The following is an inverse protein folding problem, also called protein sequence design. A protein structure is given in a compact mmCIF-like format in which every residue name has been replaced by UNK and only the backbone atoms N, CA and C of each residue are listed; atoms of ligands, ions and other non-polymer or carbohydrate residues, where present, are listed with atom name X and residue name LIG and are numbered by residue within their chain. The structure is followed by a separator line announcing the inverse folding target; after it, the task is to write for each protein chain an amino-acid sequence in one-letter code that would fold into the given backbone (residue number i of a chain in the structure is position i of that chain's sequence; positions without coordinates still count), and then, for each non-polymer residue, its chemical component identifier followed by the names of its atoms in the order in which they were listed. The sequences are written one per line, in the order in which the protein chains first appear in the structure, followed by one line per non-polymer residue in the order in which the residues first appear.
data_IF_355318819152
#
_entry.id   IF_355318819152
#
_cell.length_a   1.000
_cell.length_b   1.000
_cell.length_c   1.000
_cell.angle_alpha   90.00
_cell.angle_beta   90.00
_cell.angle_gamma   90.00
#
_symmetry.space_group_name_H-M   'P 1'
#
loop_
_entity.id
_entity.type
_entity.pdbx_description
1 polymer ?
#
# COMPACT_ATOMS: atom_id res chain seq x y z
N UNK A 1 -20.42 21.06 -15.65
CA UNK A 1 -19.69 20.39 -15.69
C UNK A 1 -19.43 18.61 -15.33
N UNK A 2 -18.89 17.93 -16.09
CA UNK A 2 -18.89 16.90 -16.42
C UNK A 2 -18.62 15.88 -15.41
N UNK A 3 -19.52 15.37 -14.93
CA UNK A 3 -19.08 13.83 -13.37
C UNK A 3 -17.81 13.05 -13.76
N UNK A 4 -16.69 13.51 -13.99
CA UNK A 4 -15.74 12.68 -14.17
C UNK A 4 -15.23 12.33 -12.36
N UNK A 5 -15.69 11.55 -12.19
CA UNK A 5 -15.70 10.91 -10.65
C UNK A 5 -13.94 10.14 -11.35
N UNK A 6 -13.02 11.03 -10.96
CA UNK A 6 -11.58 9.78 -10.40
C UNK A 6 -11.88 8.56 -10.20
N UNK A 7 -10.83 7.74 -10.85
CA UNK A 7 -11.03 6.42 -10.90
C UNK A 7 -10.59 5.77 -9.56
N UNK A 8 -10.03 6.54 -8.44
CA UNK A 8 -9.36 6.09 -7.53
C UNK A 8 -10.44 6.32 -5.91
N UNK A 9 -11.12 6.98 -6.29
CA UNK A 9 -12.57 7.60 -5.27
C UNK A 9 -13.48 6.34 -5.05
N UNK A 10 -13.76 5.91 -4.29
CA UNK A 10 -14.77 4.74 -4.07
C UNK A 10 -16.42 5.02 -4.72
N UNK A 11 -17.22 4.59 -4.91
CA UNK A 11 -18.63 4.40 -5.10
C UNK A 11 -19.24 4.59 -3.47
N UNK A 12 -18.94 3.60 -3.15
CA UNK A 12 -19.80 3.58 -2.05
C UNK A 12 -19.53 4.50 -0.84
N UNK A 13 -20.55 4.88 -0.05
CA UNK A 13 -19.70 5.78 1.13
C UNK A 13 -19.07 4.72 1.93
N UNK A 14 -19.51 4.00 2.68
CA UNK A 14 -18.76 2.83 3.36
C UNK A 14 -17.51 2.36 3.00
N UNK A 15 -16.84 2.26 1.69
CA UNK A 15 -15.78 2.50 1.28
C UNK A 15 -14.73 3.67 0.77
N UNK A 16 -15.57 4.96 0.51
CA UNK A 16 -15.49 6.33 0.30
C UNK A 16 -14.79 6.49 1.89
N UNK A 17 -15.61 6.37 3.13
CA UNK A 17 -15.10 6.30 4.66
C UNK A 17 -14.07 6.03 4.82
N UNK A 18 -14.11 4.75 4.52
CA UNK A 18 -12.50 3.68 4.68
C UNK A 18 -11.07 4.43 4.06
N UNK A 19 -11.41 4.38 2.86
CA UNK A 19 -10.78 5.17 2.26
C UNK A 19 -9.94 6.44 2.10
N UNK A 20 -10.84 7.79 2.49
CA UNK A 20 -10.94 8.98 3.21
C UNK A 20 -10.08 8.77 4.30
N UNK A 21 -10.05 7.96 5.56
CA UNK A 21 -10.07 7.84 6.77
C UNK A 21 -8.01 7.62 6.67
N UNK A 22 -7.69 6.48 5.40
CA UNK A 22 -6.52 5.87 4.95
C UNK A 22 -5.89 7.06 4.44
N UNK A 23 -6.63 8.06 3.59
CA UNK A 23 -5.53 8.95 2.76
C UNK A 23 -5.64 10.48 3.44
N UNK A 24 -6.47 10.70 4.44
CA UNK A 24 -6.12 11.71 4.83
C UNK A 24 -4.65 11.16 6.10
N UNK A 25 -4.62 10.10 6.86
CA UNK A 25 -3.59 9.64 7.92
C UNK A 25 -2.43 9.68 6.96
N UNK A 26 -2.44 9.38 5.43
CA UNK A 26 -1.08 8.89 4.97
C UNK A 26 -0.80 10.92 4.49
N UNK A 27 -1.53 11.81 3.92
CA UNK A 27 -1.83 12.60 4.01
C UNK A 27 -0.75 13.71 4.67
N UNK A 28 -1.60 13.10 5.91
CA UNK A 28 -0.49 13.97 6.93
C UNK A 28 0.60 13.93 7.39
N UNK A 29 1.57 12.97 7.00
CA UNK A 29 2.65 12.36 6.95
C UNK A 29 3.20 12.84 5.73
N UNK A 30 2.78 13.04 4.63
CA UNK A 30 3.39 13.71 3.67
C UNK A 30 3.21 14.86 2.95
N UNK A 31 1.95 15.46 3.92
CA UNK A 31 1.66 16.88 3.23
C UNK A 31 3.10 17.78 3.41
N UNK A 32 4.18 17.98 3.58
CA UNK A 32 5.24 18.75 3.79
C UNK A 32 5.82 18.73 2.35
N UNK A 33 6.06 17.20 2.01
CA UNK A 33 6.36 17.29 0.92
C UNK A 33 5.87 17.47 -0.44
N UNK A 34 4.60 17.33 -0.20
CA UNK A 34 3.96 17.81 -1.31
C UNK A 34 2.82 18.91 -1.48
N UNK A 35 3.64 20.17 -0.39
CA UNK A 35 2.97 21.32 -0.52
C UNK A 35 1.70 21.16 -0.09
N UNK A 36 1.30 20.61 0.82
CA UNK A 36 -0.29 20.45 1.60
C UNK A 36 -0.07 21.44 2.43
N UNK A 37 -0.84 22.56 2.98
CA UNK A 37 -0.48 22.76 4.05
C UNK A 37 -1.56 22.70 5.35
N UNK A 38 -1.01 22.91 6.81
CA UNK A 38 -1.83 22.20 7.93
C UNK A 38 -3.03 22.81 7.85
N UNK A 39 -3.79 24.07 7.03
CA UNK A 39 -5.00 24.72 7.13
C UNK A 39 -5.57 23.81 6.19
N UNK A 40 -5.11 24.12 4.98
CA UNK A 40 -5.88 22.48 4.04
C UNK A 40 -5.99 21.14 4.48
N UNK A 41 -5.23 21.00 5.40
CA UNK A 41 -5.07 19.27 5.92
C UNK A 41 -6.39 19.43 6.64
N UNK A 42 -6.34 20.83 7.88
CA UNK A 42 -7.55 20.61 8.73
C UNK A 42 -8.77 20.88 7.99
N UNK A 43 -8.84 21.47 7.05
CA UNK A 43 -10.32 21.54 6.22
C UNK A 43 -10.75 20.19 5.97
N UNK A 44 -9.79 19.49 5.61
CA UNK A 44 -10.38 18.24 5.01
C UNK A 44 -10.81 17.31 6.06
N UNK A 45 -9.60 17.33 7.07
CA UNK A 45 -10.20 16.65 8.94
C UNK A 45 -11.67 17.25 9.11
N UNK A 46 -11.59 18.22 9.08
CA UNK A 46 -13.09 18.90 9.77
C UNK A 46 -14.38 18.02 8.71
N UNK A 47 -14.10 18.19 7.41
CA UNK A 47 -14.93 17.62 6.61
C UNK A 47 -15.68 16.31 6.85
N UNK A 48 -14.70 16.06 7.04
CA UNK A 48 -14.55 14.24 6.96
C UNK A 48 -15.18 13.86 9.02
N UNK A 49 -14.71 14.74 9.71
CA UNK A 49 -15.40 15.06 11.10
C UNK A 49 -16.90 15.10 11.05
N UNK A 50 -17.39 16.03 10.53
CA UNK A 50 -18.85 16.15 10.30
C UNK A 50 -19.48 15.14 9.50
N UNK A 51 -19.03 14.05 8.23
CA UNK A 51 -19.69 13.54 7.82
C UNK A 51 -19.82 12.08 8.68
N UNK A 52 -18.85 11.86 9.88
CA UNK A 52 -18.93 10.83 10.43
C UNK A 52 -19.82 11.16 11.58
N UNK A 53 -19.85 12.54 12.06
CA UNK A 53 -21.05 12.87 13.17
C UNK A 53 -22.29 12.33 12.73
N UNK A 54 -22.59 12.74 11.02
CA UNK A 54 -23.72 12.67 9.90
C UNK A 54 -24.06 11.08 9.98
N UNK A 55 -23.05 10.54 10.05
CA UNK A 55 -23.76 9.25 10.17
C UNK A 55 -23.72 8.08 11.23
N UNK A 56 -23.14 8.91 12.06
CA UNK A 56 -23.63 8.44 13.64
C UNK A 56 -25.37 9.27 14.08
N UNK A 57 -25.68 10.28 13.69
CA UNK A 57 -26.85 11.12 13.75
C UNK A 57 -27.78 9.86 13.52
N UNK A 58 -27.40 9.81 11.98
CA UNK A 58 -28.81 8.71 10.86
C UNK A 58 -28.55 7.54 12.13
N UNK A 59 -27.46 7.57 12.42
CA UNK A 59 -27.56 6.03 13.11
C UNK A 59 -28.84 5.76 14.18
N UNK A 60 -28.45 7.15 15.38
CA UNK A 60 -29.11 6.99 16.52
C UNK A 60 -30.58 7.79 16.12
N UNK A 61 -30.94 8.66 14.96
CA UNK A 61 -32.14 8.47 15.00
C UNK A 61 -33.37 7.36 14.27
N UNK A 62 -32.26 6.96 13.62
CA UNK A 62 -33.11 5.67 13.29
C UNK A 62 -33.68 4.45 13.92
N UNK A 63 -32.90 4.64 14.96
CA UNK A 63 -33.17 3.51 16.26
C UNK A 63 -33.94 4.29 17.02
N UNK A 64 -34.09 5.69 17.31
CA UNK A 64 -34.96 6.32 18.21
C UNK A 64 -36.61 6.22 16.97
N UNK A 65 -36.32 6.76 15.82
CA UNK A 65 -37.75 6.20 14.95
C UNK A 65 -37.98 4.83 15.54
N UNK A 66 -37.66 4.05 15.57
CA UNK A 66 -37.68 2.62 15.67
C UNK A 66 -38.19 2.16 17.18
N UNK A 67 -37.75 2.63 18.16
CA UNK A 67 -37.92 2.69 19.55
C UNK A 67 -39.44 3.18 19.70
N UNK A 68 -40.02 4.69 19.09
CA UNK A 68 -41.57 5.41 18.70
C UNK A 68 -42.44 5.03 18.16
N UNK A 69 -42.11 3.47 17.10
CA UNK A 69 -42.75 2.97 16.32
C UNK A 69 -43.14 1.63 17.04
N UNK A 70 -42.50 1.14 18.06
CA UNK A 70 -42.46 0.15 18.58
C UNK A 70 -43.47 0.74 19.83
N UNK A 71 -43.51 2.12 20.83
CA UNK A 71 -44.28 2.73 22.08
C UNK A 71 -45.06 2.84 21.37
N UNK A 72 -45.53 3.53 20.07
CA UNK A 72 -47.13 3.68 19.17
C UNK A 72 -47.79 2.43 19.56
N UNK A 73 -47.27 1.37 18.79
CA UNK A 73 -47.39 -0.14 18.02
C UNK A 73 -48.24 -0.84 20.06
N UNK A 74 -47.35 -0.55 21.11
CA UNK A 74 -47.97 -0.53 22.66
C UNK A 74 -49.04 -0.44 22.91
N UNK A 75 -49.02 1.25 22.53
CA UNK A 75 -50.16 1.97 23.01
C UNK A 75 -51.65 1.24 22.06
N UNK A 76 -51.46 0.97 20.85
CA UNK A 76 -52.95 0.56 19.98
C UNK A 76 -52.93 -0.60 20.30
N UNK A 77 -51.72 -1.64 19.86
CA UNK A 77 -52.34 -2.80 20.30
C UNK A 77 -52.32 -3.63 21.07
N UNK A 78 -51.04 -2.92 22.44
CA UNK A 78 -50.78 -4.07 24.07
C UNK A 78 -51.95 -4.33 24.71
N UNK A 79 -51.51 -4.83 25.23
CA UNK A 79 -52.80 -5.14 26.61
C UNK A 79 -53.33 -4.37 27.66
N UNK A 80 -54.16 -4.27 28.05
CA UNK A 80 -54.32 -3.26 29.21
C UNK A 80 -52.98 -3.08 30.27
N UNK A 81 -52.92 -2.13 30.55
CA UNK A 81 -52.17 -2.06 31.85
C UNK A 81 -50.83 -2.36 31.22
N UNK A 82 -50.60 -2.53 30.08
CA UNK A 82 -49.02 -2.90 29.35
C UNK A 82 -48.24 -1.38 29.76
N UNK A 83 -46.68 -1.95 30.09
CA UNK A 83 -45.96 -0.73 30.12
C UNK A 83 -45.26 0.05 29.05
N UNK A 84 -45.73 1.27 28.46
CA UNK A 84 -45.19 2.03 27.54
C UNK A 84 -44.06 2.72 27.61
N UNK A 85 -42.71 2.25 27.32
CA UNK A 85 -41.37 3.18 27.10
C UNK A 85 -41.10 4.25 26.16
N UNK A 86 -41.13 5.53 26.47
CA UNK A 86 -40.31 6.42 25.54
C UNK A 86 -39.37 6.79 25.32
N UNK A 87 -38.51 6.56 24.54
CA UNK A 87 -36.78 7.40 24.68
C UNK A 87 -37.07 8.65 24.95
N UNK A 88 -35.84 8.97 25.25
CA UNK A 88 -35.73 10.86 25.54
C UNK A 88 -35.43 11.25 24.28
N UNK A 89 -35.95 12.35 23.45
CA UNK A 89 -35.26 12.79 22.47
C UNK A 89 -34.64 14.16 22.84
N UNK A 90 -33.20 13.90 22.67
CA UNK A 90 -32.09 15.04 23.17
C UNK A 90 -32.46 16.49 22.07
N UNK A 91 -32.02 17.88 22.67
CA UNK A 91 -32.60 18.45 22.11
C UNK A 91 -31.12 18.45 20.87
N UNK A 92 -31.46 18.77 19.50
CA UNK A 92 -30.49 18.42 18.25
C UNK A 92 -29.85 20.12 17.91
N UNK A 93 -28.93 20.65 18.41
CA UNK A 93 -28.48 22.05 17.87
C UNK A 93 -27.99 21.61 16.57
N UNK A 94 -28.53 22.45 15.58
CA UNK A 94 -27.67 23.09 14.23
C UNK A 94 -26.90 23.69 14.11
N UNK A 95 -25.94 23.07 13.32
CA UNK A 95 -24.68 23.49 13.14
C UNK A 95 -24.68 23.73 11.47
N UNK A 96 -23.78 25.20 10.89
CA UNK A 96 -23.79 25.45 9.45
C UNK A 96 -22.12 25.13 8.85
N UNK A 97 -22.11 24.04 7.82
CA UNK A 97 -20.97 23.22 7.03
C UNK A 97 -21.35 23.37 5.96
N UNK A 98 -20.32 23.86 5.42
CA UNK A 98 -20.09 23.67 3.61
C UNK A 98 -19.88 22.29 3.26
N UNK A 99 -20.42 22.05 2.52
CA UNK A 99 -20.48 20.42 2.10
C UNK A 99 -19.36 20.37 0.62
N UNK A 100 -19.13 19.46 0.20
CA UNK A 100 -18.45 19.32 -0.85
C UNK A 100 -17.07 17.95 -0.86
N UNK A 101 -17.00 17.47 0.12
CA UNK A 101 -16.02 16.77 0.57
C UNK A 101 -15.49 15.81 -0.95
N UNK A 102 -16.07 15.57 -1.77
CA UNK A 102 -15.35 14.79 -2.59
C UNK A 102 -14.77 15.88 -3.62
N UNK A 103 -15.55 16.82 -3.76
CA UNK A 103 -14.46 17.92 -4.72
C UNK A 103 -13.70 18.64 -4.14
N UNK A 104 -13.30 18.82 -2.56
CA UNK A 104 -12.34 18.88 -1.85
C UNK A 104 -11.14 18.17 -2.26
N UNK A 105 -11.72 17.31 -2.25
CA UNK A 105 -10.67 15.57 -2.77
C UNK A 105 -9.75 15.78 -3.91
N UNK A 106 -10.40 16.26 -4.56
CA UNK A 106 -10.17 16.19 -6.39
C UNK A 106 -9.41 16.99 -6.19
N UNK A 107 -10.09 18.43 -5.65
CA UNK A 107 -8.74 19.88 -6.09
C UNK A 107 -7.29 19.32 -5.01
N UNK A 108 -7.74 19.17 -4.05
CA UNK A 108 -6.47 18.46 -3.21
C UNK A 108 -5.54 17.42 -3.90
N UNK A 109 -6.10 16.61 -4.82
CA UNK A 109 -5.19 15.48 -5.29
C UNK A 109 -4.83 16.20 -6.43
N UNK A 110 -5.49 17.09 -7.42
CA UNK A 110 -4.88 17.72 -8.34
C UNK A 110 -3.51 18.62 -7.80
N UNK A 111 -3.53 19.71 -6.67
CA UNK A 111 -2.59 20.18 -5.95
C UNK A 111 -1.34 19.21 -5.93
N UNK A 112 -1.82 17.90 -5.26
CA UNK A 112 -0.61 17.22 -5.01
C UNK A 112 -0.27 16.34 -6.04
N UNK A 113 -0.71 16.45 -7.00
CA UNK A 113 0.00 15.42 -8.45
C UNK A 113 0.86 16.68 -9.40
N UNK A 114 0.36 17.80 -8.90
CA UNK A 114 1.21 19.39 -9.32
C UNK A 114 2.30 19.60 -8.46
N UNK A 115 2.41 19.12 -7.19
CA UNK A 115 3.55 19.36 -6.70
C UNK A 115 5.10 18.38 -7.41
N UNK A 116 6.51 19.64 -7.23
CA UNK A 116 7.70 19.26 -7.90
C UNK A 116 8.07 18.13 -7.57
N UNK A 117 7.84 17.94 -6.51
CA UNK A 117 7.90 16.18 -5.33
C UNK A 117 7.22 15.46 -5.11
N UNK A 118 6.44 15.44 -5.88
CA UNK A 118 5.26 14.40 -6.10
C UNK A 118 5.58 13.24 -6.78
N UNK A 119 5.61 11.78 -6.67
CA UNK A 119 5.76 10.60 -7.36
C UNK A 119 4.95 10.11 -7.01
N UNK A 120 4.72 8.88 -8.59
CA UNK A 120 3.77 7.98 -8.08
C UNK A 120 3.56 7.01 -7.09
N UNK A 121 5.08 6.77 -6.35
CA UNK A 121 4.77 6.32 -5.19
C UNK A 121 4.31 6.83 -3.96
N UNK A 122 4.10 8.43 -3.80
CA UNK A 122 3.86 8.88 -3.33
C UNK A 122 1.93 9.17 -3.41
N UNK A 123 1.49 8.98 -4.69
CA UNK A 123 0.18 8.23 -5.52
C UNK A 123 -0.23 7.12 -4.61
N UNK A 124 0.47 6.21 -4.73
CA UNK A 124 0.03 4.54 -4.46
C UNK A 124 0.09 4.73 -3.16
N UNK A 125 0.77 5.23 -2.02
CA UNK A 125 0.43 5.30 -0.70
C UNK A 125 -0.75 6.21 -0.65
N UNK A 126 -1.00 7.31 -0.78
CA UNK A 126 -2.17 7.87 -0.63
C UNK A 126 -3.29 7.53 -1.27
N UNK A 127 -3.30 6.27 -2.26
CA UNK A 127 -4.32 5.76 -2.66
C UNK A 127 -4.89 6.57 -3.74
N UNK A 128 -4.13 7.03 -4.21
CA UNK A 128 -4.57 8.52 -5.79
C UNK A 128 -4.15 7.91 -6.85
N UNK A 129 -3.44 6.64 -6.99
CA UNK A 129 -2.75 5.70 -8.30
C UNK A 129 -2.98 4.53 -7.75
N UNK A 130 -3.45 3.58 -9.45
CA UNK A 130 -3.96 2.27 -9.48
C UNK A 130 -2.26 2.05 -9.43
N UNK A 131 -2.00 1.01 -8.83
CA UNK A 131 -0.75 0.09 -9.26
C UNK A 131 -0.31 -0.93 -7.62
N UNK A 132 0.31 -1.41 -7.51
CA UNK A 132 0.82 -2.24 -6.55
C UNK A 132 1.68 -1.56 -5.24
N UNK A 133 1.46 -0.91 -4.46
CA UNK A 133 2.08 -0.15 -3.35
C UNK A 133 3.34 -0.74 -2.95
N UNK A 134 4.17 -0.42 -3.07
CA UNK A 134 5.72 -0.62 -3.12
C UNK A 134 5.99 -0.38 -1.89
N UNK A 135 6.28 -1.67 -1.72
CA UNK A 135 6.22 -2.44 0.15
C UNK A 135 7.38 -1.82 0.58
N UNK A 136 6.57 -1.34 2.01
CA UNK A 136 7.18 -0.60 3.33
C UNK A 136 8.32 -1.60 3.66
N UNK A 137 7.84 -3.26 3.59
CA UNK A 137 8.94 -3.78 4.04
C UNK A 137 10.19 -4.19 3.65
N UNK A 138 10.17 -4.04 2.12
CA UNK A 138 11.38 -4.38 1.42
C UNK A 138 12.30 -3.36 0.75
N UNK A 139 12.14 -1.65 1.38
CA UNK A 139 13.00 -0.49 1.27
C UNK A 139 14.13 -0.57 1.84
N UNK A 140 15.41 -0.62 1.33
CA UNK A 140 16.45 -0.88 1.47
C UNK A 140 17.32 -1.78 1.82
N UNK A 141 16.16 -3.27 1.50
CA UNK A 141 16.54 -4.62 1.61
C UNK A 141 16.37 -5.59 0.09
N UNK A 142 18.40 -6.04 0.05
CA UNK A 142 18.91 -6.71 -1.04
C UNK A 142 19.53 -8.09 -0.70
N UNK A 143 19.10 -9.07 -1.49
CA UNK A 143 19.88 -9.74 -1.04
C UNK A 143 21.46 -9.98 -1.22
N UNK A 144 21.93 -10.44 -0.43
CA UNK A 144 23.60 -10.87 0.06
C UNK A 144 23.92 -12.19 -0.83
N UNK A 145 24.64 -12.18 -1.81
CA UNK A 145 25.16 -13.19 -2.56
C UNK A 145 26.63 -13.68 -1.99
N UNK A 146 26.72 -14.99 -1.81
CA UNK A 146 27.92 -15.72 -1.34
C UNK A 146 28.28 -16.85 -2.33
N UNK A 147 29.49 -16.76 -3.07
CA UNK A 147 29.80 -17.87 -3.99
C UNK A 147 30.89 -18.49 -3.56
N UNK A 148 30.69 -20.27 -4.44
CA UNK A 148 31.78 -20.96 -3.68
C UNK A 148 31.75 -21.73 -4.89
N UNK A 149 33.36 -22.40 -5.50
CA UNK A 149 33.62 -22.99 -6.26
C UNK A 149 33.55 -24.34 -6.13
N UNK A 150 32.71 -25.17 -6.28
CA UNK A 150 32.57 -26.54 -5.98
C UNK A 150 33.38 -27.59 -6.94
N UNK A 151 34.38 -28.14 -6.23
CA UNK A 151 35.06 -29.05 -6.95
C UNK A 151 36.15 -28.83 -7.83
N UNK A 152 35.85 -27.41 -7.84
CA UNK A 152 36.92 -26.95 -9.24
C UNK A 152 35.77 -27.01 -10.58
N UNK A 153 34.78 -27.55 -10.81
CA UNK A 153 34.18 -27.89 -11.46
C UNK A 153 32.85 -26.50 -11.77
N UNK A 154 32.44 -26.10 -11.19
CA UNK A 154 31.10 -25.28 -11.39
C UNK A 154 31.08 -24.33 -10.19
N UNK A 155 30.00 -23.26 -9.96
CA UNK A 155 29.92 -22.16 -9.26
C UNK A 155 29.13 -22.18 -8.62
N UNK A 156 29.18 -22.46 -7.15
CA UNK A 156 27.68 -22.30 -6.74
C UNK A 156 27.19 -20.85 -5.86
N UNK A 157 25.96 -20.55 -6.34
CA UNK A 157 25.71 -19.00 -6.06
C UNK A 157 24.40 -19.81 -4.57
N UNK A 158 24.56 -18.75 -3.31
CA UNK A 158 24.16 -19.29 -2.13
C UNK A 158 23.33 -17.65 -1.57
N UNK A 159 22.37 -17.27 -0.89
CA UNK A 159 21.93 -16.16 -0.35
C UNK A 159 21.14 -16.49 0.45
N UNK A 160 20.84 -15.17 1.31
CA UNK A 160 19.50 -15.63 2.55
C UNK A 160 18.09 -15.17 2.36
N UNK A 161 17.36 -16.31 1.99
CA UNK A 161 16.13 -15.81 1.26
C UNK A 161 15.09 -15.00 2.56
N UNK A 162 15.30 -15.07 3.81
CA UNK A 162 14.22 -14.55 4.66
C UNK A 162 12.78 -14.62 4.67
N UNK A 163 12.07 -13.82 4.51
CA UNK A 163 10.85 -13.23 4.15
C UNK A 163 10.72 -13.31 2.55
N UNK A 164 11.30 -13.53 1.80
CA UNK A 164 11.14 -13.88 0.35
C UNK A 164 10.83 -14.55 0.20
N UNK A 165 10.02 -15.18 -1.15
CA UNK A 165 10.02 -16.60 -1.56
C UNK A 165 11.10 -16.91 -2.79
N UNK A 166 12.16 -15.88 -2.70
CA UNK A 166 13.43 -16.13 -4.15
C UNK A 166 13.75 -14.95 -4.42
N UNK A 167 14.63 -15.18 -5.64
CA UNK A 167 15.90 -14.12 -6.14
C UNK A 167 15.17 -14.09 -7.20
N UNK A 168 15.75 -12.98 -7.91
CA UNK A 168 15.71 -12.72 -9.10
C UNK A 168 17.50 -12.86 -9.66
N UNK A 169 17.90 -13.71 -10.66
CA UNK A 169 19.76 -13.86 -10.48
C UNK A 169 19.62 -13.22 -11.82
N UNK A 170 21.13 -12.44 -11.93
CA UNK A 170 21.82 -11.58 -13.28
C UNK A 170 23.07 -12.21 -13.14
N UNK A 171 24.11 -12.65 -14.27
CA UNK A 171 25.00 -12.71 -14.06
C UNK A 171 25.58 -12.47 -15.32
N UNK A 172 27.17 -11.45 -15.04
CA UNK A 172 28.00 -11.24 -16.14
C UNK A 172 29.58 -11.54 -16.22
N UNK A 173 29.74 -12.36 -17.36
CA UNK A 173 30.60 -13.06 -17.73
C UNK A 173 31.90 -12.12 -18.44
N UNK A 174 31.84 -11.54 -18.97
CA UNK A 174 32.57 -10.50 -19.46
C UNK A 174 32.01 -9.64 -20.53
N UNK A 175 30.52 -10.08 -21.32
CA UNK A 175 29.64 -10.07 -22.45
C UNK A 175 28.42 -9.19 -21.85
N UNK A 176 28.45 -8.74 -20.32
CA UNK A 176 27.26 -7.61 -20.01
C UNK A 176 26.31 -8.92 -18.98
N UNK A 177 25.25 -8.03 -18.49
CA UNK A 177 24.23 -8.57 -17.64
C UNK A 177 23.51 -9.63 -18.38
N UNK A 178 23.69 -10.58 -18.36
CA UNK A 178 22.70 -12.38 -18.57
C UNK A 178 21.30 -12.41 -17.36
N UNK A 179 20.31 -12.39 -18.00
CA UNK A 179 19.31 -13.10 -17.09
C UNK A 179 19.26 -14.70 -16.24
N UNK A 180 19.90 -15.26 -15.70
CA UNK A 180 19.50 -16.67 -15.06
C UNK A 180 17.88 -16.44 -14.98
N UNK A 181 17.21 -16.13 -13.86
CA UNK A 181 15.73 -16.15 -13.91
C UNK A 181 15.73 -15.92 -12.88
N UNK A 182 14.03 -16.55 -11.85
CA UNK A 182 13.59 -16.36 -10.73
C UNK A 182 13.85 -17.57 -10.28
N UNK A 183 14.45 -17.55 -8.92
CA UNK A 183 15.22 -19.40 -8.15
C UNK A 183 14.11 -18.80 -6.87
N UNK A 184 13.26 -19.33 -7.17
CA UNK A 184 12.16 -19.54 -5.68
C UNK A 184 12.41 -21.27 -5.00
N UNK A 185 12.69 -21.86 -5.48
CA UNK A 185 13.41 -23.19 -4.96
C UNK A 185 14.76 -23.51 -4.15
N UNK A 186 14.83 -23.37 -2.75
CA UNK A 186 15.69 -22.82 -1.83
C UNK A 186 16.06 -21.95 -2.16
N UNK A 187 17.58 -21.80 -1.45
CA UNK A 187 18.50 -20.57 -1.32
C UNK A 187 19.90 -20.71 -2.05
N UNK A 188 19.70 -21.66 -2.68
CA UNK A 188 21.29 -21.94 -3.56
C UNK A 188 20.66 -22.22 -5.15
N UNK A 189 21.80 -22.70 -6.25
CA UNK A 189 21.74 -22.44 -7.20
C UNK A 189 22.86 -22.45 -7.69
N UNK A 190 23.28 -23.91 -8.54
CA UNK A 190 24.57 -24.12 -9.43
C UNK A 190 24.42 -23.93 -10.23
N UNK A 191 25.59 -22.99 -11.00
CA UNK A 191 25.77 -21.98 -12.18
C UNK A 191 26.15 -23.08 -13.24
N UNK A 192 25.13 -23.56 -14.00
CA UNK A 192 25.58 -24.77 -14.57
C UNK A 192 26.90 -24.46 -15.94
N UNK A 193 27.55 -22.82 -15.98
CA UNK A 193 28.54 -22.98 -16.89
C UNK A 193 29.58 -23.25 -16.77
N UNK A 194 30.28 -24.17 -17.78
CA UNK A 194 31.57 -24.60 -17.38
C UNK A 194 32.70 -23.65 -17.22
N UNK A 195 33.49 -23.81 -16.26
CA UNK A 195 34.91 -23.02 -15.69
C UNK A 195 35.50 -22.40 -17.02
N UNK A 196 36.46 -21.15 -16.83
CA UNK A 196 37.24 -20.46 -18.31
C UNK A 196 38.55 -21.33 -18.27
N UNK A 197 39.35 -21.53 -19.57
CA UNK A 197 40.36 -21.86 -19.42
C UNK A 197 41.52 -21.20 -18.69
N UNK A 198 41.13 -19.98 -18.90
CA UNK A 198 42.22 -18.57 -17.98
C UNK A 198 40.93 -17.94 -16.84
N UNK A 199 41.97 -17.55 -16.35
CA UNK A 199 41.47 -17.01 -14.70
C UNK A 199 40.49 -15.59 -15.22
N UNK A 200 39.40 -15.65 -15.14
CA UNK A 200 38.46 -14.61 -15.50
C UNK A 200 37.36 -14.36 -14.12
N UNK A 201 36.71 -12.68 -14.49
CA UNK A 201 36.14 -12.47 -12.98
C UNK A 201 35.11 -12.75 -14.09
N UNK A 202 33.47 -13.47 -12.75
CA UNK A 202 32.42 -13.41 -13.02
C UNK A 202 31.95 -12.63 -12.01
N UNK A 203 30.64 -11.57 -12.15
CA UNK A 203 29.57 -10.72 -11.45
C UNK A 203 28.41 -11.41 -11.26
N UNK A 204 27.71 -11.54 -10.36
CA UNK A 204 26.50 -11.98 -10.03
C UNK A 204 25.52 -10.60 -9.16
N UNK A 205 24.58 -10.70 -9.39
CA UNK A 205 23.87 -9.58 -8.77
C UNK A 205 22.34 -10.07 -8.40
N UNK A 206 21.53 -9.59 -7.56
CA UNK A 206 20.01 -10.14 -7.17
C UNK A 206 19.09 -9.23 -7.00
N UNK A 207 18.05 -9.90 -7.17
CA UNK A 207 16.76 -8.38 -6.46
C UNK A 207 15.83 -9.56 -5.50
N UNK A 208 15.65 -9.05 -4.25
CA UNK A 208 14.37 -10.31 -4.13
C UNK A 208 13.08 -10.35 -4.68
N UNK A 209 12.36 -12.21 -4.74
CA UNK A 209 11.12 -11.99 -5.27
C UNK A 209 10.29 -12.13 -4.19
N UNK A 210 8.83 -11.38 -4.05
CA UNK A 210 7.79 -12.19 -3.65
C UNK A 210 6.48 -11.95 -4.21
N UNK A 211 5.76 -13.25 -4.32
CA UNK A 211 4.44 -13.35 -4.90
C UNK A 211 4.66 -13.15 -5.95
N UNK A 212 5.54 -13.16 -6.54
CA UNK A 212 6.41 -13.20 -8.03
C UNK A 212 6.91 -12.12 -8.74
N UNK A 213 6.70 -11.11 -8.00
CA UNK A 213 7.41 -9.81 -8.63
C UNK A 213 8.43 -9.23 -7.08
N UNK A 214 9.48 -8.78 -8.24
CA UNK A 214 11.04 -8.43 -7.42
C UNK A 214 10.36 -6.94 -6.70
N UNK A 215 11.21 -7.25 -5.27
CA UNK A 215 10.98 -6.47 -4.31
C UNK A 215 12.29 -5.78 -3.85
N UNK A 216 12.64 -4.55 -3.18
CA UNK A 216 13.64 -4.45 -2.69
C UNK A 216 14.51 -3.60 -3.53
N UNK A 217 15.70 -3.46 -3.35
CA UNK A 217 16.36 -2.92 -4.00
C UNK A 217 17.36 -4.15 -4.83
N UNK A 218 18.45 -3.35 -5.73
CA UNK A 218 19.31 -4.58 -6.44
C UNK A 218 20.64 -4.45 -5.31
N UNK A 219 21.17 -5.73 -5.19
CA UNK A 219 22.06 -6.38 -4.30
C UNK A 219 23.81 -5.95 -4.69
N UNK A 220 24.39 -5.66 -3.88
CA UNK A 220 26.02 -5.59 -4.68
C UNK A 220 26.76 -6.36 -5.75
N UNK A 221 27.54 -6.48 -6.16
CA UNK A 221 27.71 -7.61 -7.12
C UNK A 221 28.73 -8.22 -6.58
N UNK A 222 28.75 -9.68 -6.60
CA UNK A 222 28.95 -10.51 -6.01
C UNK A 222 30.17 -11.01 -7.11
N UNK A 223 31.54 -10.91 -6.38
CA UNK A 223 32.30 -10.94 -7.19
C UNK A 223 33.33 -12.12 -7.14
N UNK A 224 34.03 -12.80 -8.43
CA UNK A 224 34.11 -14.13 -8.48
C UNK A 224 35.44 -14.16 -9.53
N UNK A 225 36.55 -14.65 -9.04
CA UNK A 225 37.65 -15.32 -9.82
C UNK A 225 36.99 -16.40 -9.79
N UNK A 226 37.07 -17.25 -11.41
CA UNK A 226 37.21 -18.35 -11.88
C UNK A 226 37.79 -18.79 -12.55
N UNK A 227 38.29 -20.04 -12.59
CA UNK A 227 39.03 -20.25 -13.72
C UNK A 227 38.87 -22.00 -13.49
N UNK A 228 39.20 -23.03 -14.48
CA UNK A 228 39.01 -24.60 -14.42
C UNK A 228 40.87 -25.10 -13.70
N UNK A 229 40.35 -26.06 -13.12
CA UNK A 229 41.99 -26.36 -12.56
C UNK A 229 42.79 -26.88 -13.54
N UNK A 230 43.65 -26.46 -13.08
CA UNK A 230 45.12 -27.06 -14.03
C UNK A 230 44.94 -28.25 -13.83
N UNK A 231 45.34 -29.20 -14.75
CA UNK A 231 45.08 -30.73 -15.24
C UNK A 231 46.46 -31.04 -14.40
#
# INVERSE_FOLDING_TARGET
MSNHRPNYMPVRENDFIKWFQEFLATLTVVAPQVGITEQQLQALRSLYDMLIECEKRVTHLTTLLHSYIAAKNTLLNGREGETVVFETIAAINGSMVEGGIKDAVVRTVALIKASPNYTEAIGRDLGIEAGPRPAPEWAGKYPTLTGTILGGTRVQITWVKGRADGVYLEVNRGEGWQIVGTLITGAVWDDPTPLPPSVTEWRYRATYVSRNQTVGNLGPDLILSVHAKPQ
#
